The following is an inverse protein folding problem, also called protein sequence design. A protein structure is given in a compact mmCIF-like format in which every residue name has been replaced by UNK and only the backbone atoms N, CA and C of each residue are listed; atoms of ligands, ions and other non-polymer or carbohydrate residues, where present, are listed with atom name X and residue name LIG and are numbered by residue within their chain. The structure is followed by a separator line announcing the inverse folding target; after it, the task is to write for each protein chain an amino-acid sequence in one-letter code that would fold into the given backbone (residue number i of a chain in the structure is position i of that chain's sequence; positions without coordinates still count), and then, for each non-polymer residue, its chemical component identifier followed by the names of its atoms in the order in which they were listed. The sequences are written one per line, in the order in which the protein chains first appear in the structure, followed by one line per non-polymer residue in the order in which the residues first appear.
data_IF_738991654847
#
_entry.id   IF_738991654847
#
_cell.length_a   1.000
_cell.length_b   1.000
_cell.length_c   1.000
_cell.angle_alpha   90.00
_cell.angle_beta   90.00
_cell.angle_gamma   90.00
#
_symmetry.space_group_name_H-M   'P 1'
#
loop_
_entity.id
_entity.type
_entity.pdbx_description
1 polymer ?
#
# COMPACT_ATOMS: atom_id res chain seq x y z
N UNK A 1 92.22 32.50 5.14
CA UNK A 1 91.65 31.74 6.23
C UNK A 1 90.81 30.54 5.98
N UNK A 2 91.41 29.19 5.88
CA UNK A 2 90.56 28.33 5.19
C UNK A 2 89.91 28.37 4.04
N UNK A 3 90.15 27.63 2.98
CA UNK A 3 90.43 26.24 2.37
C UNK A 3 89.61 25.07 2.49
N UNK A 4 89.78 24.43 1.50
CA UNK A 4 88.52 23.26 0.94
C UNK A 4 87.28 23.45 -0.40
N UNK A 5 87.41 23.56 -1.55
CA UNK A 5 87.71 22.29 -2.22
C UNK A 5 86.39 21.03 -2.70
N UNK A 6 85.55 21.36 -3.84
CA UNK A 6 85.84 19.96 -4.43
C UNK A 6 85.15 20.21 -5.66
N UNK A 7 85.84 20.56 -6.89
CA UNK A 7 85.50 20.26 -8.33
C UNK A 7 84.86 19.00 -8.54
N UNK A 8 84.12 19.02 -9.11
CA UNK A 8 84.37 19.14 -10.93
C UNK A 8 83.12 18.80 -12.26
N UNK A 9 83.33 19.53 -13.05
CA UNK A 9 83.12 19.05 -14.51
C UNK A 9 81.40 19.78 -14.82
N UNK A 10 81.20 20.44 -15.93
CA UNK A 10 80.09 20.35 -16.37
C UNK A 10 80.18 19.96 -17.82
N UNK A 11 79.08 20.40 -18.45
CA UNK A 11 79.03 20.04 -19.85
C UNK A 11 77.48 20.51 -20.10
N UNK A 12 76.84 21.61 -20.87
CA UNK A 12 75.88 21.80 -21.70
C UNK A 12 75.70 20.20 -22.80
N UNK A 13 74.24 19.57 -23.09
CA UNK A 13 73.99 19.04 -23.83
C UNK A 13 72.30 19.26 -24.41
N UNK A 14 72.39 20.18 -25.41
CA UNK A 14 70.60 20.20 -26.04
C UNK A 14 69.78 18.62 -26.25
N UNK A 15 68.53 19.13 -26.47
CA UNK A 15 67.49 18.54 -27.32
C UNK A 15 67.14 17.06 -26.70
N UNK A 16 65.58 17.29 -26.92
CA UNK A 16 64.23 16.47 -27.37
C UNK A 16 64.16 15.16 -27.22
N UNK A 17 63.13 14.64 -26.68
CA UNK A 17 62.33 13.97 -26.21
C UNK A 17 61.61 13.84 -25.39
N UNK A 18 60.27 13.41 -25.19
CA UNK A 18 59.36 12.75 -25.70
C UNK A 18 58.46 13.10 -25.55
N UNK A 19 57.38 13.29 -26.43
CA UNK A 19 55.87 13.20 -26.00
C UNK A 19 54.91 12.20 -24.98
N UNK A 20 54.52 12.94 -24.44
CA UNK A 20 53.61 12.34 -23.46
C UNK A 20 52.36 12.84 -23.49
N UNK A 21 51.32 12.66 -24.42
CA UNK A 21 49.70 12.43 -24.34
C UNK A 21 49.05 12.14 -23.09
N UNK A 22 49.23 12.64 -21.82
CA UNK A 22 48.35 12.48 -20.96
C UNK A 22 46.69 12.59 -21.72
N UNK A 23 46.27 11.60 -22.20
CA UNK A 23 44.70 11.75 -22.50
C UNK A 23 44.21 11.61 -21.38
N UNK A 24 43.81 12.67 -20.76
CA UNK A 24 42.62 12.39 -19.58
C UNK A 24 41.25 11.63 -20.53
N UNK A 25 40.91 10.71 -19.97
CA UNK A 25 39.88 10.11 -20.43
C UNK A 25 38.88 10.50 -19.40
N UNK A 26 37.84 11.66 -19.72
CA UNK A 26 37.08 11.82 -18.96
C UNK A 26 35.72 10.46 -19.21
N UNK A 27 35.71 9.60 -18.15
CA UNK A 27 34.86 8.42 -18.13
C UNK A 27 33.39 10.02 -17.79
N UNK A 28 32.68 9.54 -19.08
CA UNK A 28 31.30 10.28 -19.29
C UNK A 28 30.25 8.90 -18.52
N UNK A 29 30.68 8.51 -17.57
CA UNK A 29 30.09 7.60 -16.80
C UNK A 29 29.83 8.48 -15.76
N UNK A 30 28.58 9.30 -15.16
CA UNK A 30 27.68 9.44 -14.50
C UNK A 30 27.40 10.99 -14.52
N UNK A 31 26.58 11.09 -15.93
CA UNK A 31 25.23 12.14 -16.15
C UNK A 31 24.40 10.87 -16.52
N UNK A 32 23.75 10.58 -15.70
CA UNK A 32 22.30 10.12 -16.00
C UNK A 32 21.28 9.53 -14.63
N UNK A 33 21.38 9.86 -13.52
CA UNK A 33 20.67 9.58 -12.61
C UNK A 33 19.19 10.63 -13.26
N UNK A 34 18.93 10.24 -14.22
CA UNK A 34 17.33 10.28 -14.79
C UNK A 34 16.30 10.55 -13.82
N UNK A 35 16.18 11.33 -13.04
CA UNK A 35 15.05 11.18 -11.92
C UNK A 35 13.96 10.47 -12.59
N UNK A 36 13.22 9.10 -12.57
CA UNK A 36 12.22 8.89 -13.60
C UNK A 36 11.09 9.36 -12.70
N UNK A 37 10.51 10.68 -13.82
CA UNK A 37 9.86 11.01 -13.49
C UNK A 37 8.57 10.15 -13.37
N UNK A 38 7.47 10.22 -12.76
CA UNK A 38 6.51 9.13 -11.87
C UNK A 38 5.68 9.46 -14.14
N UNK A 39 5.05 8.66 -13.93
CA UNK A 39 4.28 8.66 -15.39
C UNK A 39 3.37 9.14 -15.45
N UNK A 40 3.10 10.63 -15.63
CA UNK A 40 2.76 12.24 -16.10
C UNK A 40 1.61 11.76 -16.79
N UNK A 41 1.09 10.95 -17.36
CA UNK A 41 -0.02 10.26 -18.08
C UNK A 41 -0.74 10.41 -17.42
N UNK A 42 -2.16 11.32 -17.41
CA UNK A 42 -3.21 11.67 -16.99
C UNK A 42 -4.36 10.32 -16.84
N UNK A 43 -5.00 9.76 -16.63
CA UNK A 43 -6.15 9.38 -16.80
C UNK A 43 -6.95 9.36 -18.19
N UNK A 44 -6.41 9.89 -19.01
CA UNK A 44 -7.16 10.62 -20.03
C UNK A 44 -7.48 12.55 -19.58
N UNK A 45 -7.24 13.54 -20.62
CA UNK A 45 -7.77 14.51 -20.70
C UNK A 45 -8.84 14.73 -19.60
N UNK A 46 -8.73 16.48 -18.80
CA UNK A 46 -9.72 16.09 -17.95
C UNK A 46 -10.69 15.16 -16.52
N UNK A 47 -9.86 14.49 -16.30
CA UNK A 47 -9.22 14.04 -15.15
C UNK A 47 -8.26 14.61 -13.97
N UNK A 48 -8.61 14.05 -12.69
CA UNK A 48 -7.73 14.33 -12.21
C UNK A 48 -6.75 13.84 -12.19
N UNK A 49 -5.67 14.32 -11.69
CA UNK A 49 -4.07 13.86 -11.53
C UNK A 49 -3.54 14.23 -10.02
N UNK A 50 -2.15 13.75 -10.17
CA UNK A 50 -0.99 13.71 -9.05
C UNK A 50 0.23 13.56 -9.38
N UNK A 51 1.23 14.72 -9.15
CA UNK A 51 2.21 15.10 -9.30
C UNK A 51 3.23 13.75 -8.42
N UNK A 52 2.57 13.82 -6.75
CA UNK A 52 3.28 12.98 -6.03
C UNK A 52 3.35 11.54 -6.74
N UNK A 53 4.13 10.68 -6.77
CA UNK A 53 4.99 9.41 -6.61
C UNK A 53 4.31 8.59 -5.53
N UNK A 54 3.80 8.91 -4.48
CA UNK A 54 3.42 8.14 -3.69
C UNK A 54 2.06 9.03 -2.82
N UNK A 55 1.34 9.21 -3.18
CA UNK A 55 0.45 10.39 -2.95
C UNK A 55 -0.60 9.36 -1.79
N UNK A 56 -0.37 9.90 -0.47
CA UNK A 56 -1.00 9.61 0.88
C UNK A 56 -2.16 10.40 0.62
N UNK A 57 -3.64 9.94 1.73
CA UNK A 57 -4.53 11.26 2.34
C UNK A 57 -4.70 10.61 3.59
N UNK A 58 -5.42 11.00 4.96
CA UNK A 58 -5.89 10.90 5.98
C UNK A 58 -7.62 10.99 6.60
N UNK A 59 -8.16 9.85 6.51
CA UNK A 59 -9.40 9.58 6.93
C UNK A 59 -9.64 9.18 8.31
N UNK A 60 -10.27 10.29 9.10
CA UNK A 60 -11.14 9.84 10.54
C UNK A 60 -11.57 11.02 10.85
N UNK A 61 -12.29 10.79 12.32
CA UNK A 61 -13.13 11.54 12.81
C UNK A 61 -12.61 12.79 13.84
N UNK A 62 -13.09 13.87 13.44
CA UNK A 62 -12.30 14.96 14.42
C UNK A 62 -12.68 14.71 16.22
N UNK A 63 -11.48 15.29 16.41
CA UNK A 63 -10.97 14.97 17.87
C UNK A 63 -10.68 13.49 18.33
N UNK A 64 -10.45 12.12 17.06
CA UNK A 64 -10.29 11.29 17.29
C UNK A 64 -8.24 11.20 17.54
N UNK A 65 -8.10 9.78 18.45
CA UNK A 65 -6.77 10.33 19.07
C UNK A 65 -6.07 9.86 17.53
N UNK A 66 -6.58 8.87 16.57
CA UNK A 66 -6.01 8.77 15.49
C UNK A 66 -6.82 8.23 14.40
N UNK A 67 -5.92 8.90 13.22
CA UNK A 67 -6.77 8.76 11.64
C UNK A 67 -6.81 7.37 11.38
N UNK A 68 -6.61 7.62 9.61
CA UNK A 68 -6.23 6.08 9.09
C UNK A 68 -5.51 6.76 7.81
N UNK A 69 -4.61 6.60 7.53
CA UNK A 69 -3.96 6.92 5.66
C UNK A 69 -4.22 6.06 5.09
N UNK A 70 -4.94 6.28 4.24
CA UNK A 70 -4.60 5.55 2.76
C UNK A 70 -3.59 5.75 2.00
N UNK A 71 -2.97 4.58 1.89
CA UNK A 71 -1.77 4.54 1.22
C UNK A 71 -1.63 4.39 -0.32
N UNK A 72 -0.50 4.52 -1.21
CA UNK A 72 -0.58 5.02 -2.78
C UNK A 72 -1.10 4.21 -3.42
N UNK A 73 -1.12 2.69 -2.74
CA UNK A 73 -1.87 1.42 -3.31
C UNK A 73 -3.49 1.00 -3.14
N UNK A 74 -3.98 2.36 -2.17
CA UNK A 74 -5.52 2.44 -1.90
C UNK A 74 -5.75 1.16 -0.36
N UNK A 75 -4.63 1.09 0.36
CA UNK A 75 -4.73 -0.21 1.49
C UNK A 75 -4.59 1.65 2.67
N UNK A 76 -5.72 0.97 3.72
CA UNK A 76 -6.04 1.01 4.88
C UNK A 76 -4.97 0.87 5.69
N UNK A 77 -4.28 2.04 6.66
CA UNK A 77 -2.79 2.22 7.44
C UNK A 77 -3.67 2.31 8.72
N UNK A 78 -3.64 1.87 9.72
CA UNK A 78 -3.50 1.87 11.23
C UNK A 78 -1.93 2.18 11.56
N UNK A 79 -2.39 2.37 12.82
CA UNK A 79 -1.38 2.06 13.96
C UNK A 79 -1.03 0.22 13.94
N UNK A 80 -1.87 -0.53 13.97
CA UNK A 80 -1.98 -1.25 13.79
C UNK A 80 -1.37 -2.91 12.57
N UNK A 81 -1.90 -2.40 11.59
CA UNK A 81 -1.93 -2.90 10.11
C UNK A 81 -2.53 -2.29 9.40
N UNK A 82 -2.33 -2.83 7.83
CA UNK A 82 -2.43 -2.30 6.68
C UNK A 82 -3.61 -3.34 5.97
N UNK A 83 -4.47 -2.55 5.99
CA UNK A 83 -5.91 -3.46 4.62
C UNK A 83 -5.36 -3.32 3.95
N UNK A 84 -5.10 -4.39 2.92
CA UNK A 84 -4.76 -4.56 1.48
C UNK A 84 -6.08 -4.85 0.60
N UNK A 85 -6.13 -3.81 -0.52
CA UNK A 85 -7.08 -4.27 -1.94
C UNK A 85 -6.52 -4.84 -2.67
N UNK A 86 -6.41 -6.01 -2.81
CA UNK A 86 -5.66 -6.46 -4.30
C UNK A 86 -6.74 -7.03 -5.31
N UNK A 87 -6.33 -7.61 -6.55
CA UNK A 87 -7.39 -7.65 -7.55
C UNK A 87 -6.87 -8.53 -8.82
N UNK A 88 -7.59 -9.42 -8.90
CA UNK A 88 -6.95 -10.55 -9.96
C UNK A 88 -6.85 -12.01 -9.28
N UNK A 89 -6.23 -13.44 -10.25
CA UNK A 89 -6.10 -14.40 -9.93
C UNK A 89 -4.72 -14.65 -9.26
N UNK A 90 -3.71 -13.32 -9.27
CA UNK A 90 -2.72 -13.44 -8.85
C UNK A 90 -2.39 -12.70 -7.74
N UNK A 91 -3.64 -11.73 -6.93
CA UNK A 91 -3.68 -10.70 -5.86
C UNK A 91 -2.99 -9.77 -5.68
N UNK A 92 -2.92 -9.37 -6.79
CA UNK A 92 -2.20 -7.96 -7.43
C UNK A 92 -2.51 -6.50 -6.36
N UNK A 93 -2.21 -5.71 -5.82
CA UNK A 93 -2.10 -4.97 -5.17
C UNK A 93 -2.79 -4.05 -6.09
N UNK A 94 -3.49 -3.41 -5.40
CA UNK A 94 -4.55 -2.23 -6.53
C UNK A 94 -3.35 -1.28 -6.66
N UNK A 95 -3.99 0.01 -7.40
CA UNK A 95 -3.22 0.95 -7.56
C UNK A 95 -4.08 1.87 -7.55
N UNK A 96 -4.08 3.11 -6.69
CA UNK A 96 -5.07 3.95 -6.46
C UNK A 96 -4.59 5.25 -6.38
N UNK A 97 -2.89 5.79 -6.83
CA UNK A 97 -2.55 6.50 -6.69
C UNK A 97 -3.61 8.00 -7.12
N UNK A 98 -4.43 8.15 -7.94
CA UNK A 98 -5.41 8.82 -8.03
C UNK A 98 -6.85 8.70 -7.44
N UNK A 99 -6.98 9.90 -6.45
CA UNK A 99 -8.21 10.11 -5.80
C UNK A 99 -9.24 10.91 -5.98
N UNK A 100 -10.43 11.11 -5.48
CA UNK A 100 -10.78 12.26 -5.42
C UNK A 100 -11.93 11.91 -4.35
N UNK A 101 -12.63 13.42 -3.54
CA UNK A 101 -13.17 13.89 -2.17
C UNK A 101 -14.68 13.84 -2.96
N UNK A 102 -15.27 12.89 -1.66
CA UNK A 102 -16.75 13.69 -1.92
C UNK A 102 -17.17 15.00 -1.96
N UNK A 103 -17.33 15.23 -3.43
CA UNK A 103 -17.72 16.91 -3.51
C UNK A 103 -17.21 17.93 -3.23
N UNK A 104 -14.95 17.08 -3.23
CA UNK A 104 -14.19 18.17 -2.87
C UNK A 104 -14.36 18.14 -1.62
N UNK A 105 -14.92 17.48 -0.58
CA UNK A 105 -14.41 17.83 0.81
C UNK A 105 -13.92 16.34 1.28
N UNK A 106 -13.35 16.41 2.66
CA UNK A 106 -13.01 15.35 3.59
C UNK A 106 -13.99 14.75 4.44
N UNK A 107 -14.30 13.47 4.91
CA UNK A 107 -13.33 12.79 5.16
C UNK A 107 -13.68 11.30 4.18
N UNK A 108 -14.28 11.76 3.37
CA UNK A 108 -15.07 10.40 2.30
C UNK A 108 -14.19 10.54 0.81
N UNK A 109 -13.31 9.43 0.50
CA UNK A 109 -12.65 9.22 -0.43
C UNK A 109 -12.87 8.19 -1.64
N UNK A 110 -13.37 8.44 -2.52
CA UNK A 110 -13.03 7.82 -3.62
C UNK A 110 -11.86 7.60 -4.62
N UNK A 111 -11.65 6.21 -5.03
CA UNK A 111 -10.77 5.85 -6.36
C UNK A 111 -11.66 4.61 -7.25
N UNK A 112 -10.87 3.91 -8.29
CA UNK A 112 -11.45 3.21 -8.89
C UNK A 112 -10.30 2.36 -9.53
N UNK A 113 -10.52 1.42 -10.25
CA UNK A 113 -9.24 0.67 -10.59
C UNK A 113 -10.35 -0.61 -11.29
N UNK A 114 -9.52 -1.19 -12.08
CA UNK A 114 -9.80 -2.24 -13.16
C UNK A 114 -9.61 -3.83 -12.85
N UNK A 115 -9.94 -4.74 -13.12
CA UNK A 115 -10.03 -6.25 -13.41
C UNK A 115 -10.57 -6.60 -14.74
N UNK A 116 -9.97 -6.66 -15.84
CA UNK A 116 -10.30 -6.79 -16.73
C UNK A 116 -11.34 -5.73 -17.11
N UNK A 117 -12.43 -6.11 -17.48
CA UNK A 117 -13.93 -5.26 -17.89
C UNK A 117 -14.38 -5.18 -16.57
N UNK A 118 -14.32 -5.37 -15.56
CA UNK A 118 -14.91 -4.98 -13.96
C UNK A 118 -14.25 -3.64 -13.97
N UNK A 119 -14.95 -2.63 -13.75
CA UNK A 119 -14.66 -1.66 -12.78
C UNK A 119 -15.02 -2.09 -11.21
N UNK A 120 -13.96 -1.41 -10.44
CA UNK A 120 -13.85 -1.36 -9.22
C UNK A 120 -14.33 0.16 -8.99
N UNK A 121 -15.58 0.46 -8.04
CA UNK A 121 -15.67 1.44 -7.46
C UNK A 121 -15.53 1.67 -5.72
N UNK A 122 -14.06 2.35 -5.62
CA UNK A 122 -14.09 2.54 -3.88
C UNK A 122 -14.45 3.65 -3.01
N UNK A 123 -14.80 3.39 -2.26
CA UNK A 123 -15.64 4.64 -1.48
C UNK A 123 -15.02 4.18 -0.01
N UNK A 124 -14.33 5.26 0.58
CA UNK A 124 -13.69 5.15 2.21
C UNK A 124 -13.76 6.29 2.92
N UNK A 125 -14.38 6.01 4.04
CA UNK A 125 -14.21 6.78 5.29
C UNK A 125 -14.48 6.51 6.75
N UNK A 126 -13.93 7.10 7.80
CA UNK A 126 -14.37 7.01 9.02
C UNK A 126 -15.60 7.61 9.72
N UNK A 127 -16.51 6.81 10.36
CA UNK A 127 -17.45 6.97 11.09
C UNK A 127 -17.32 6.25 12.36
N UNK A 128 -18.03 6.54 13.35
CA UNK A 128 -18.38 6.18 14.92
C UNK A 128 -19.48 5.46 14.87
N UNK A 129 -19.84 4.22 15.32
CA UNK A 129 -20.79 3.05 15.42
C UNK A 129 -21.91 3.67 16.66
N UNK A 130 -21.04 4.49 17.71
CA UNK A 130 -21.80 4.71 18.72
C UNK A 130 -21.81 6.29 18.88
N UNK A 131 -22.74 6.92 18.71
CA UNK A 131 -23.05 8.34 18.65
C UNK A 131 -22.71 9.30 19.95
N UNK A 132 -22.66 8.29 21.37
CA UNK A 132 -22.46 9.09 22.33
C UNK A 132 -20.76 9.75 22.66
N UNK A 133 -20.33 8.33 22.14
CA UNK A 133 -18.59 8.61 22.04
C UNK A 133 -17.97 8.65 20.69
N UNK A 134 -18.01 9.32 19.83
CA UNK A 134 -17.70 8.98 18.17
C UNK A 134 -16.11 8.89 18.08
N UNK A 135 -15.43 9.49 18.59
CA UNK A 135 -14.13 9.91 18.53
C UNK A 135 -13.74 8.49 19.33
N UNK A 136 -14.04 7.87 20.33
CA UNK A 136 -13.62 7.24 20.90
C UNK A 136 -13.16 5.19 20.32
N UNK A 137 -13.90 5.22 19.12
CA UNK A 137 -13.83 4.19 18.39
C UNK A 137 -14.00 4.19 17.55
N UNK A 138 -13.75 5.08 16.43
CA UNK A 138 -14.07 5.41 14.88
C UNK A 138 -13.51 4.21 14.03
N UNK A 139 -14.13 3.60 13.13
CA UNK A 139 -14.37 2.47 11.82
C UNK A 139 -14.28 2.91 10.37
N UNK A 140 -13.45 2.44 9.99
CA UNK A 140 -13.31 2.55 8.65
C UNK A 140 -14.21 1.64 7.95
N UNK A 141 -15.43 2.68 7.22
CA UNK A 141 -16.24 2.04 6.23
C UNK A 141 -15.30 1.92 4.86
N UNK A 142 -15.55 1.02 4.28
CA UNK A 142 -14.90 0.60 2.93
C UNK A 142 -16.12 -0.20 2.30
N UNK A 143 -16.84 0.74 0.75
CA UNK A 143 -17.41 -0.18 0.28
C UNK A 143 -16.93 0.00 -1.25
N UNK A 144 -16.94 -1.61 -1.72
CA UNK A 144 -16.98 -1.70 -2.85
C UNK A 144 -17.87 -2.28 -4.05
N UNK A 145 -18.19 -1.69 -5.48
CA UNK A 145 -19.24 -1.76 -6.16
C UNK A 145 -18.32 -2.44 -7.22
N UNK A 146 -18.43 -3.35 -8.04
CA UNK A 146 -18.08 -4.03 -8.78
C UNK A 146 -19.33 -3.92 -10.26
N UNK A 147 -18.56 -3.60 -11.39
CA UNK A 147 -19.68 -2.97 -12.51
C UNK A 147 -19.00 -3.52 -13.58
N UNK A 148 -19.48 -4.64 -14.47
CA UNK A 148 -19.05 -5.15 -15.51
C UNK A 148 -18.97 -4.21 -16.33
N UNK A 149 -18.29 -3.29 -17.11
CA UNK A 149 -18.53 -2.19 -18.44
C UNK A 149 -18.43 -3.18 -19.93
N UNK A 150 -18.19 -4.08 -19.71
CA UNK A 150 -17.92 -5.37 -20.68
C UNK A 150 -19.26 -5.73 -21.30
N UNK A 151 -19.50 -6.06 -22.95
CA UNK A 151 -20.29 -6.67 -23.21
C UNK A 151 -20.75 -8.24 -22.99
N UNK A 152 -20.08 -8.16 -22.22
CA UNK A 152 -20.14 -10.39 -22.30
C UNK A 152 -19.70 -10.42 -21.15
N UNK A 153 -20.39 -11.65 -20.26
CA UNK A 153 -20.35 -12.08 -18.74
C UNK A 153 -18.57 -12.04 -18.06
N UNK A 154 -18.36 -11.44 -17.37
CA UNK A 154 -17.19 -11.72 -16.69
C UNK A 154 -17.12 -12.41 -15.91
N UNK A 155 -15.94 -12.94 -14.86
CA UNK A 155 -15.36 -13.32 -13.84
C UNK A 155 -14.00 -12.71 -13.24
N UNK A 156 -14.36 -11.86 -12.30
CA UNK A 156 -12.99 -11.20 -11.86
C UNK A 156 -12.80 -11.52 -10.14
N UNK A 157 -11.80 -11.17 -9.67
CA UNK A 157 -11.77 -11.63 -8.26
C UNK A 157 -11.52 -10.47 -7.50
N UNK A 158 -11.89 -10.42 -5.96
CA UNK A 158 -11.44 -9.11 -5.22
C UNK A 158 -10.74 -9.83 -4.02
N UNK A 159 -9.59 -9.24 -3.30
CA UNK A 159 -9.15 -9.80 -2.33
C UNK A 159 -8.83 -8.81 -1.32
N UNK A 160 -8.81 -8.91 -0.12
CA UNK A 160 -8.65 -7.75 1.11
C UNK A 160 -7.85 -9.02 1.91
N UNK A 161 -6.94 -8.17 2.30
CA UNK A 161 -5.62 -8.99 3.06
C UNK A 161 -4.92 -8.19 3.76
N UNK A 162 -4.83 -8.82 5.37
CA UNK A 162 -3.96 -7.99 6.57
C UNK A 162 -2.48 -7.99 6.10
N UNK A 163 -1.96 -7.00 6.27
CA UNK A 163 -0.54 -7.07 6.81
C UNK A 163 -0.18 -6.11 8.05
N UNK A 164 0.84 -6.37 9.05
CA UNK A 164 1.46 -5.39 9.55
C UNK A 164 1.70 -4.13 9.19
N UNK A 165 2.34 -4.25 7.91
CA UNK A 165 2.87 -2.64 7.09
C UNK A 165 4.24 -2.49 7.54
N UNK A 166 5.00 -2.38 6.48
CA UNK A 166 6.22 -2.38 6.64
C UNK A 166 6.22 -1.92 5.17
N UNK A 167 6.67 -0.40 4.70
CA UNK A 167 6.84 0.26 3.67
C UNK A 167 7.23 1.88 4.59
N UNK A 168 8.28 2.46 3.41
CA UNK A 168 8.33 3.80 3.39
C UNK A 168 6.94 4.37 2.67
N UNK A 169 7.29 5.93 2.78
CA UNK A 169 6.36 7.01 2.68
C UNK A 169 5.24 6.71 3.44
N UNK A 170 4.65 6.32 4.74
CA UNK A 170 3.84 5.93 5.36
C UNK A 170 3.87 6.71 7.44
N UNK A 171 2.78 7.14 7.52
CA UNK A 171 2.57 7.80 8.66
C UNK A 171 2.99 7.01 9.89
N UNK A 172 3.83 7.58 10.38
CA UNK A 172 4.92 6.61 11.73
C UNK A 172 3.77 7.10 12.84
N UNK A 173 2.59 6.22 12.94
CA UNK A 173 1.86 6.10 14.56
C UNK A 173 3.13 5.07 15.40
N UNK A 174 2.70 5.40 16.57
CA UNK A 174 3.27 4.62 17.63
C UNK A 174 1.97 3.05 17.25
N UNK A 175 3.08 2.19 17.09
CA UNK A 175 2.98 0.80 16.85
C UNK A 175 3.00 -0.71 17.91
N UNK A 176 2.30 -1.23 18.17
CA UNK A 176 2.78 -2.39 18.78
C UNK A 176 3.86 -3.22 18.21
N UNK A 177 5.26 -3.94 19.11
CA UNK A 177 5.83 -4.13 17.86
C UNK A 177 5.44 -5.72 17.52
N UNK A 178 5.98 -6.25 15.76
CA UNK A 178 5.95 -7.17 14.81
C UNK A 178 5.60 -8.25 16.12
N UNK A 179 4.38 -9.12 16.12
CA UNK A 179 4.92 -10.52 16.97
C UNK A 179 4.64 -11.78 16.01
N UNK A 180 5.75 -12.29 15.61
CA UNK A 180 5.92 -13.73 14.54
C UNK A 180 4.77 -14.77 15.25
N UNK A 181 4.60 -14.77 16.47
CA UNK A 181 3.76 -15.35 17.02
C UNK A 181 2.20 -15.45 17.30
N UNK A 182 2.05 -14.25 16.62
CA UNK A 182 0.53 -14.15 16.87
C UNK A 182 -0.33 -15.32 15.92
N UNK A 183 -1.53 -15.31 16.61
CA UNK A 183 -2.42 -16.59 15.80
C UNK A 183 -3.59 -15.90 15.09
N UNK A 184 -4.01 -16.07 13.86
CA UNK A 184 -4.42 -15.74 12.75
C UNK A 184 -5.72 -16.33 12.96
N UNK A 185 -6.78 -15.84 12.71
CA UNK A 185 -8.14 -17.17 12.28
C UNK A 185 -9.32 -15.81 11.90
N UNK A 186 -10.11 -16.73 11.34
CA UNK A 186 -11.81 -16.46 11.07
C UNK A 186 -12.49 -16.82 11.69
N UNK A 187 -13.72 -15.83 12.34
CA UNK A 187 -14.27 -16.01 12.45
C UNK A 187 -16.03 -15.31 12.70
N UNK A 188 -17.04 -16.05 12.37
CA UNK A 188 -18.26 -14.89 11.87
C UNK A 188 -18.37 -13.77 11.33
N UNK A 189 -17.74 -13.79 9.84
CA UNK A 189 -17.54 -12.75 9.07
C UNK A 189 -16.06 -11.82 9.73
N UNK A 190 -15.39 -12.05 10.61
CA UNK A 190 -14.03 -11.27 11.01
C UNK A 190 -13.05 -11.74 11.03
N UNK A 191 -11.83 -11.39 10.55
CA UNK A 191 -10.81 -11.89 10.92
C UNK A 191 -10.21 -11.00 12.11
N UNK A 192 -9.46 -12.07 12.50
CA UNK A 192 -8.71 -12.12 14.19
C UNK A 192 -7.40 -11.75 13.91
N UNK A 193 -6.53 -11.35 14.65
CA UNK A 193 -5.12 -11.44 14.96
C UNK A 193 -5.12 -11.50 16.72
N UNK A 194 -4.46 -12.36 17.20
CA UNK A 194 -4.28 -12.67 18.72
C UNK A 194 -5.82 -12.50 19.74
N UNK A 195 -6.74 -12.80 18.93
CA UNK A 195 -8.15 -12.83 19.39
C UNK A 195 -8.85 -10.99 19.57
N UNK A 196 -8.18 -10.52 18.80
CA UNK A 196 -8.91 -9.17 17.93
C UNK A 196 -9.10 -8.83 16.50
N UNK A 197 -10.20 -8.41 16.65
CA UNK A 197 -10.99 -8.05 15.08
C UNK A 197 -10.16 -6.94 14.63
N UNK A 198 -9.57 -7.31 13.41
CA UNK A 198 -8.54 -6.73 12.41
C UNK A 198 -9.65 -6.07 11.09
N UNK A 199 -10.44 -6.42 10.57
CA UNK A 199 -11.59 -6.30 10.06
C UNK A 199 -12.63 -7.31 9.91
N UNK A 200 -13.78 -6.91 9.24
CA UNK A 200 -14.77 -7.68 9.26
C UNK A 200 -14.96 -7.36 7.98
N UNK A 201 -15.96 -8.73 7.15
CA UNK A 201 -16.13 -8.63 5.60
C UNK A 201 -17.72 -9.20 5.81
N UNK A 202 -18.34 -9.54 4.28
CA UNK A 202 -19.55 -9.68 3.88
C UNK A 202 -19.34 -11.40 3.33
N UNK A 203 -20.14 -12.31 4.32
CA UNK A 203 -20.28 -13.89 4.33
C UNK A 203 -21.31 -14.30 3.36
N UNK A 204 -22.53 -13.36 2.98
CA UNK A 204 -23.65 -13.66 2.11
C UNK A 204 -23.00 -14.01 0.53
N UNK A 205 -21.76 -13.32 -0.14
CA UNK A 205 -21.49 -13.69 -0.91
C UNK A 205 -20.31 -14.74 -1.13
N UNK A 206 -20.57 -15.16 0.29
CA UNK A 206 -19.22 -16.69 0.35
C UNK A 206 -17.76 -16.92 -0.09
N UNK A 207 -16.94 -15.75 0.65
CA UNK A 207 -15.79 -15.96 0.63
C UNK A 207 -14.77 -16.57 0.28
N UNK A 208 -14.03 -17.17 -0.26
CA UNK A 208 -12.81 -18.09 0.20
C UNK A 208 -11.75 -17.27 1.27
N UNK A 209 -11.72 -18.19 2.19
CA UNK A 209 -11.16 -18.00 3.29
C UNK A 209 -9.41 -18.25 3.62
N UNK A 210 -8.08 -17.35 3.48
CA UNK A 210 -6.75 -18.29 3.71
C UNK A 210 -6.27 -17.18 4.37
N UNK A 211 -5.04 -17.99 5.13
CA UNK A 211 -4.33 -17.66 6.68
C UNK A 211 -3.08 -17.12 5.52
N UNK A 212 -2.96 -17.11 4.70
CA UNK A 212 -1.46 -16.87 3.93
C UNK A 212 -2.00 -17.02 2.09
N UNK A 213 -1.34 -15.97 1.25
CA UNK A 213 -1.69 -16.15 -0.24
C UNK A 213 -1.59 -17.83 -0.84
N UNK A 214 -1.07 -18.07 -0.16
CA UNK A 214 -0.72 -20.28 -0.93
C UNK A 214 -1.84 -21.07 0.14
N UNK A 215 -2.14 -20.52 1.00
CA UNK A 215 -2.36 -21.72 1.83
C UNK A 215 -4.35 -21.59 2.98
N UNK A 216 -4.87 -21.95 1.95
CA UNK A 216 -6.55 -21.63 2.59
C UNK A 216 -6.13 -21.97 3.74
N UNK A 217 -7.31 -21.32 4.72
CA UNK A 217 -7.91 -20.92 6.30
C UNK A 217 -8.70 -22.63 6.64
N UNK A 218 -7.87 -23.66 7.47
CA UNK A 218 -8.76 -24.28 7.98
C UNK A 218 -9.30 -24.33 9.65
N UNK A 219 -8.34 -24.09 10.35
CA UNK A 219 -8.45 -23.59 11.56
C UNK A 219 -6.93 -22.39 12.02
N UNK A 220 -7.59 -21.88 13.34
CA UNK A 220 -6.79 -20.98 13.96
C UNK A 220 -5.16 -21.39 14.04
N UNK A 221 -4.35 -20.45 13.47
CA UNK A 221 -2.62 -21.11 13.62
C UNK A 221 -1.90 -19.51 13.56
N UNK A 222 -0.79 -19.87 13.84
CA UNK A 222 0.27 -19.00 13.41
C UNK A 222 0.62 -19.39 11.99
N UNK A 223 1.58 -17.75 11.44
CA UNK A 223 1.92 -18.13 10.62
C UNK A 223 3.34 -16.96 10.45
N UNK A 224 4.53 -18.23 9.70
CA UNK A 224 5.73 -17.64 9.23
C UNK A 224 5.63 -16.64 8.40
N UNK A 225 5.08 -15.08 9.15
CA UNK A 225 5.15 -14.30 8.20
C UNK A 225 6.38 -12.75 8.68
N UNK A 226 6.17 -12.20 7.43
CA UNK A 226 7.00 -11.07 8.10
C UNK A 226 6.14 -9.76 7.94
N UNK A 227 6.54 -8.35 8.30
CA UNK A 227 5.68 -7.27 8.44
C UNK A 227 5.04 -6.89 7.29
N UNK A 228 5.49 -7.48 6.15
CA UNK A 228 4.72 -7.05 4.44
C UNK A 228 4.39 -8.12 4.20
N UNK A 229 4.33 -9.60 4.51
CA UNK A 229 3.43 -10.50 4.43
C UNK A 229 2.53 -10.55 4.46
N UNK A 230 1.39 -10.63 3.18
CA UNK A 230 0.12 -10.49 3.32
C UNK A 230 -0.62 -11.87 4.23
N UNK A 231 -1.73 -11.52 5.39
CA UNK A 231 -2.19 -13.14 5.92
C UNK A 231 -3.61 -12.38 5.93
N UNK A 232 -4.69 -13.27 6.82
CA UNK A 232 -6.08 -13.29 6.52
C UNK A 232 -6.40 -12.64 5.35
N UNK A 233 -6.50 -13.43 4.27
CA UNK A 233 -6.59 -12.85 3.40
C UNK A 233 -8.41 -13.58 2.88
N UNK A 234 -9.31 -12.45 2.03
CA UNK A 234 -10.79 -12.70 2.13
C UNK A 234 -10.74 -12.94 0.22
N UNK A 235 -11.65 -13.60 -0.02
CA UNK A 235 -10.97 -13.31 -1.50
C UNK A 235 -12.59 -13.85 -2.04
N UNK A 236 -13.16 -12.78 -2.94
CA UNK A 236 -14.40 -12.75 -3.73
C UNK A 236 -14.25 -13.55 -4.77
N UNK A 237 -14.95 -14.25 -5.54
CA UNK A 237 -15.08 -14.78 -7.23
C UNK A 237 -15.91 -13.67 -7.47
N UNK A 238 -16.24 -12.85 -8.50
CA UNK A 238 -17.24 -11.97 -8.74
C UNK A 238 -17.92 -12.30 -10.14
N UNK A 239 -18.93 -12.84 -10.32
CA UNK A 239 -19.27 -12.97 -11.22
C UNK A 239 -20.44 -12.27 -11.98
N UNK A 240 -20.40 -11.31 -13.08
CA UNK A 240 -21.19 -10.21 -13.70
C UNK A 240 -21.53 -11.11 -15.09
N UNK A 241 -22.77 -10.81 -15.31
CA UNK A 241 -23.63 -10.76 -16.52
C UNK A 241 -22.67 -9.01 -16.90
N UNK A 242 -23.37 -8.65 -18.44
CA UNK A 242 -23.10 -7.34 -19.13
C UNK A 242 -23.83 -6.55 -18.68
N UNK A 243 -23.31 -5.12 -18.05
CA UNK A 243 -23.91 -3.65 -17.43
C UNK A 243 -24.54 -4.72 -15.91
N UNK A 244 -23.89 -5.94 -15.35
CA UNK A 244 -24.55 -6.38 -13.70
C UNK A 244 -23.54 -5.54 -12.67
N UNK A 245 -23.65 -5.24 -11.77
CA UNK A 245 -22.92 -4.62 -10.31
C UNK A 245 -23.81 -5.37 -9.30
N UNK A 246 -22.14 -5.55 -8.38
CA UNK A 246 -22.40 -5.86 -7.09
C UNK A 246 -21.83 -4.92 -6.00
N UNK A 247 -22.08 -4.88 -5.10
CA UNK A 247 -21.64 -4.04 -3.73
C UNK A 247 -20.79 -5.57 -2.70
N UNK A 248 -19.71 -4.83 -2.25
CA UNK A 248 -19.34 -5.12 -0.47
C UNK A 248 -19.14 -4.00 0.12
N UNK A 249 -19.53 -4.68 1.12
CA UNK A 249 -19.01 -3.88 2.15
C UNK A 249 -18.36 -4.28 3.33
N UNK A 250 -17.25 -3.78 3.84
CA UNK A 250 -16.42 -3.85 4.74
C UNK A 250 -15.95 -2.96 6.22
N UNK A 251 -15.60 -2.84 7.03
CA UNK A 251 -15.14 -2.30 8.23
C UNK A 251 -14.05 -2.80 8.95
N UNK A 252 -13.20 -1.94 8.89
CA UNK A 252 -12.11 -1.85 9.41
C UNK A 252 -12.04 -0.88 10.90
N UNK A 253 -11.61 -1.50 12.24
CA UNK A 253 -11.55 -0.77 13.01
C UNK A 253 -10.54 -0.07 13.49
N UNK A 254 -9.96 1.47 13.53
CA UNK A 254 -8.59 2.22 13.62
C UNK A 254 -7.69 1.72 14.92
N UNK A 255 -8.58 1.07 15.86
CA UNK A 255 -7.65 0.24 16.96
C UNK A 255 -8.61 -1.60 16.75
N UNK A 256 -7.80 -2.44 16.84
CA UNK A 256 -8.35 -3.68 17.55
C UNK A 256 -9.23 -3.38 18.03
N UNK A 257 -10.30 -4.34 18.15
CA UNK A 257 -11.13 -4.39 18.77
C UNK A 257 -11.46 -6.40 19.49
N UNK A 258 -11.27 -6.31 20.82
CA UNK A 258 -11.62 -7.54 21.23
C UNK A 258 -12.78 -8.42 21.14
N UNK A 259 -12.22 -9.48 20.26
CA UNK A 259 -13.86 -10.60 19.47
C UNK A 259 -14.86 -10.72 20.47
N UNK A 260 -14.83 -11.07 22.04
CA UNK A 260 -15.83 -10.23 22.73
C UNK A 260 -16.94 -9.15 22.62
N UNK A 261 -16.00 -8.31 22.65
CA UNK A 261 -16.60 -6.72 22.42
C UNK A 261 -16.85 -6.65 20.68
N UNK A 262 -17.36 -7.26 19.45
CA UNK A 262 -17.72 -7.65 18.34
C UNK A 262 -18.90 -7.06 17.96
N UNK A 263 -20.00 -7.22 18.94
CA UNK A 263 -21.51 -6.65 18.45
C UNK A 263 -21.46 -5.11 18.65
N UNK A 264 -20.58 -4.51 18.78
CA UNK A 264 -19.98 -3.01 18.51
C UNK A 264 -19.70 -2.79 17.02
N UNK A 265 -19.21 -3.74 16.14
CA UNK A 265 -19.63 -3.42 14.93
C UNK A 265 -20.18 -3.87 13.89
#
# INVERSE_FOLDING_TARGET
MCSYLFESRGIKVFAVSLIATLAVSLNAANIKAASKMASLLPNGPGRPFTWASHPTTEIGIADALNGTEVTPSGSLQTASCDLMLMSGASDRPVNAAIRTLERGYMPIVHYHFYDHSVRYDVTMFSWALSAQKPYRSPINFIRVKAFNEGAAPTTSELTLALSYGAGQHRVIFPRPKFDSNWIYSFQSGMALRANQVMFTFPTDAKPQLFISQDKAYSQPQTVKASASTPVLLVRYTINLKSSQQTELVFKMPVHPIAADNAAQL
#
